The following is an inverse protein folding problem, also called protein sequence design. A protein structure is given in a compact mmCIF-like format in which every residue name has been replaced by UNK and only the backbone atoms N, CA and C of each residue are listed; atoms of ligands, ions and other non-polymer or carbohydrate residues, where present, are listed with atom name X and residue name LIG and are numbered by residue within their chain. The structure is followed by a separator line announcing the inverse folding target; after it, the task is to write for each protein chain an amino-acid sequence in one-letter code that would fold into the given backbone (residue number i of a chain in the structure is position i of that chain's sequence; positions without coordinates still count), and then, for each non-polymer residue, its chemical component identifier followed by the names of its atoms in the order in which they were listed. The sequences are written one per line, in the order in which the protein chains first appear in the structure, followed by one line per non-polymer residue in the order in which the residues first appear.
data_IF_285521369116
#
_entry.id   IF_285521369116
#
_cell.length_a   1.000
_cell.length_b   1.000
_cell.length_c   1.000
_cell.angle_alpha   90.00
_cell.angle_beta   90.00
_cell.angle_gamma   90.00
#
_symmetry.space_group_name_H-M   'P 1'
#
loop_
_entity.id
_entity.type
_entity.pdbx_description
1 polymer ?
#
# COMPACT_ATOMS: atom_id res chain seq x y z
N UNK A 1 -44.50 5.54 23.23
CA UNK A 1 -44.59 3.52 23.34
C UNK A 1 -44.23 3.82 24.93
N UNK A 2 -44.62 3.45 25.62
CA UNK A 2 -44.42 3.15 27.43
C UNK A 2 -43.42 2.38 27.55
N UNK A 3 -42.68 3.24 28.32
CA UNK A 3 -41.06 2.53 29.53
C UNK A 3 -41.63 1.12 29.56
N UNK A 4 -40.82 0.19 28.80
CA UNK A 4 -40.89 -0.94 28.84
C UNK A 4 -39.44 -0.85 30.53
N UNK A 5 -39.15 -0.13 31.29
CA UNK A 5 -38.41 -0.82 32.48
C UNK A 5 -39.65 -0.34 33.61
N UNK A 6 -40.66 0.42 33.05
CA UNK A 6 -42.00 0.31 34.41
C UNK A 6 -42.73 -1.38 34.51
N UNK A 7 -42.58 -2.15 33.13
CA UNK A 7 -43.35 -3.20 33.24
C UNK A 7 -42.54 -4.72 33.76
N UNK A 8 -41.07 -4.06 33.79
CA UNK A 8 -40.10 -5.23 34.40
C UNK A 8 -39.85 -4.69 35.64
N UNK A 9 -39.62 -4.11 36.25
CA UNK A 9 -39.94 -3.57 37.51
C UNK A 9 -41.47 -4.23 38.61
N UNK A 10 -42.29 -3.76 37.98
CA UNK A 10 -43.70 -5.00 38.58
C UNK A 10 -43.78 -5.80 38.65
N UNK A 11 -43.04 -7.01 37.70
CA UNK A 11 -43.04 -8.69 37.62
C UNK A 11 -41.75 -8.77 38.66
N UNK A 12 -40.70 -7.70 39.37
CA UNK A 12 -40.03 -8.17 39.59
C UNK A 12 -39.96 -8.03 41.24
N UNK A 13 -41.11 -7.23 41.70
CA UNK A 13 -41.39 -6.80 43.04
C UNK A 13 -42.95 -7.72 43.35
N UNK A 14 -43.55 -8.38 41.92
CA UNK A 14 -44.59 -9.47 42.74
C UNK A 14 -43.94 -10.75 43.15
N UNK A 15 -42.71 -11.21 42.26
CA UNK A 15 -41.96 -12.20 42.70
C UNK A 15 -41.26 -12.42 44.09
N UNK A 16 -40.81 -10.90 44.54
CA UNK A 16 -40.07 -11.00 45.82
C UNK A 16 -41.15 -11.03 46.76
N UNK A 17 -42.78 -10.68 46.91
CA UNK A 17 -43.75 -10.75 47.63
C UNK A 17 -44.12 -12.32 47.41
N UNK A 18 -44.39 -12.78 46.61
CA UNK A 18 -44.53 -14.20 46.64
C UNK A 18 -43.49 -15.13 47.19
N UNK A 19 -42.34 -14.54 47.11
CA UNK A 19 -41.33 -15.90 47.64
C UNK A 19 -41.01 -15.71 49.09
N UNK A 20 -41.46 -14.68 49.65
CA UNK A 20 -41.25 -13.93 51.31
C UNK A 20 -42.41 -14.55 51.81
N UNK A 21 -43.58 -14.52 51.03
CA UNK A 21 -44.54 -15.20 51.86
C UNK A 21 -44.88 -16.86 51.28
N UNK A 22 -44.22 -17.24 50.56
CA UNK A 22 -43.55 -19.05 50.56
C UNK A 22 -42.70 -19.27 51.83
N UNK A 23 -41.64 -17.98 52.02
CA UNK A 23 -40.95 -18.02 53.16
C UNK A 23 -41.90 -18.13 54.85
N UNK A 24 -42.11 -17.31 54.86
CA UNK A 24 -42.84 -17.19 56.15
C UNK A 24 -44.18 -18.63 56.40
N UNK A 25 -44.77 -18.82 55.24
CA UNK A 25 -45.67 -19.98 55.47
C UNK A 25 -44.94 -21.17 55.74
N UNK A 26 -43.82 -22.02 55.31
CA UNK A 26 -42.72 -22.62 55.54
C UNK A 26 -41.98 -22.34 56.81
N UNK A 27 -41.88 -21.48 57.22
CA UNK A 27 -41.21 -20.81 58.12
C UNK A 27 -42.23 -21.65 59.77
N UNK A 28 -43.71 -20.70 59.75
CA UNK A 28 -44.64 -20.86 60.43
C UNK A 28 -44.95 -22.77 60.25
N UNK A 29 -44.68 -22.92 59.20
CA UNK A 29 -45.36 -24.59 59.04
C UNK A 29 -44.03 -25.70 60.16
N UNK A 30 -43.01 -25.17 59.62
CA UNK A 30 -41.55 -26.28 60.55
C UNK A 30 -41.94 -25.53 61.71
N UNK A 31 -41.89 -24.62 62.44
CA UNK A 31 -42.14 -24.32 63.87
C UNK A 31 -43.72 -24.51 64.47
N UNK A 32 -44.35 -25.09 63.77
CA UNK A 32 -45.49 -25.74 63.99
C UNK A 32 -45.28 -27.08 64.36
N UNK A 33 -44.19 -27.90 63.25
CA UNK A 33 -44.10 -29.26 63.49
C UNK A 33 -42.88 -29.47 64.27
N UNK A 34 -41.72 -28.61 64.80
CA UNK A 34 -41.13 -28.58 65.68
C UNK A 34 -41.57 -28.59 66.95
N UNK A 35 -42.91 -27.67 67.29
CA UNK A 35 -43.22 -27.36 68.23
C UNK A 35 -44.38 -28.72 69.04
N UNK A 36 -44.80 -29.36 67.65
CA UNK A 36 -45.37 -30.58 67.98
C UNK A 36 -44.68 -31.72 68.45
N UNK A 37 -43.74 -31.78 67.74
CA UNK A 37 -42.86 -33.02 67.77
C UNK A 37 -41.92 -32.63 69.34
N UNK A 38 -42.26 -31.37 70.27
CA UNK A 38 -41.35 -31.16 71.42
C UNK A 38 -42.30 -31.72 72.61
N UNK A 39 -43.61 -31.62 71.73
CA UNK A 39 -44.41 -31.65 72.76
C UNK A 39 -45.05 -33.41 72.65
N UNK A 40 -44.64 -34.17 71.60
CA UNK A 40 -44.85 -35.52 71.45
C UNK A 40 -43.57 -36.14 72.20
N UNK A 41 -42.44 -36.17 72.32
CA UNK A 41 -41.08 -36.31 73.00
C UNK A 41 -41.59 -35.94 74.42
N UNK A 42 -42.22 -35.05 75.05
CA UNK A 42 -42.24 -34.48 76.14
C UNK A 42 -43.21 -35.20 76.79
N UNK A 43 -44.19 -36.21 76.25
CA UNK A 43 -45.14 -36.97 76.67
C UNK A 43 -45.08 -38.00 76.72
N UNK A 44 -43.49 -38.71 76.11
CA UNK A 44 -43.58 -39.92 76.58
C UNK A 44 -42.31 -40.42 77.43
N UNK A 45 -41.41 -39.39 77.87
CA UNK A 45 -39.81 -39.73 78.32
C UNK A 45 -39.72 -39.12 79.83
N UNK A 46 -39.03 -40.07 80.21
CA UNK A 46 -38.64 -39.59 81.88
C UNK A 46 -37.65 -38.12 81.97
N UNK A 47 -37.66 -37.64 83.32
CA UNK A 47 -36.78 -36.56 83.43
C UNK A 47 -35.47 -36.02 82.83
N UNK A 48 -34.65 -37.30 82.80
CA UNK A 48 -33.44 -37.33 82.34
C UNK A 48 -33.36 -37.43 81.31
N UNK A 49 -33.82 -38.32 80.05
CA UNK A 49 -33.80 -38.18 78.52
C UNK A 49 -34.38 -37.11 77.96
N UNK A 50 -35.07 -36.29 78.79
CA UNK A 50 -36.24 -35.16 78.57
C UNK A 50 -35.30 -33.63 78.12
N UNK A 51 -34.20 -33.61 79.26
CA UNK A 51 -32.90 -32.32 78.70
C UNK A 51 -32.56 -32.88 77.26
N UNK A 52 -31.64 -33.96 77.41
CA UNK A 52 -31.31 -34.68 76.47
C UNK A 52 -31.60 -34.50 74.93
N UNK A 53 -33.13 -34.77 74.86
CA UNK A 53 -33.67 -34.87 73.65
C UNK A 53 -33.73 -33.60 73.42
N UNK A 54 -34.60 -32.40 74.34
CA UNK A 54 -34.71 -31.25 73.76
C UNK A 54 -33.39 -30.86 73.20
N UNK A 55 -32.23 -30.86 73.54
CA UNK A 55 -30.91 -30.22 73.51
C UNK A 55 -30.49 -30.80 71.74
N UNK A 56 -30.79 -32.31 71.43
CA UNK A 56 -30.47 -32.45 70.65
C UNK A 56 -31.97 -31.93 69.25
N UNK A 57 -32.60 -32.03 69.53
CA UNK A 57 -33.99 -31.28 68.67
C UNK A 57 -33.48 -29.73 68.37
N UNK A 58 -33.46 -29.30 69.78
CA UNK A 58 -32.68 -27.59 69.16
C UNK A 58 -31.34 -27.35 68.23
N UNK A 59 -30.51 -28.41 68.55
CA UNK A 59 -29.40 -28.29 67.60
C UNK A 59 -29.66 -28.82 66.32
N UNK A 60 -30.94 -29.78 66.12
CA UNK A 60 -31.53 -30.40 64.74
C UNK A 60 -32.10 -29.16 64.01
N UNK A 61 -32.85 -28.77 64.72
CA UNK A 61 -33.50 -27.10 64.17
C UNK A 61 -32.64 -26.67 63.73
N UNK A 62 -31.61 -25.90 64.77
CA UNK A 62 -30.58 -24.58 64.75
C UNK A 62 -29.71 -25.19 63.03
N UNK A 63 -29.66 -26.55 63.05
CA UNK A 63 -28.93 -26.86 61.66
C UNK A 63 -29.65 -27.18 60.30
N UNK A 64 -31.05 -27.40 60.63
CA UNK A 64 -31.81 -26.97 59.78
C UNK A 64 -31.82 -25.53 58.54
N UNK A 65 -32.25 -24.56 60.06
CA UNK A 65 -31.98 -23.00 60.13
C UNK A 65 -30.77 -22.75 59.23
N UNK A 66 -29.83 -23.43 59.75
CA UNK A 66 -28.20 -22.43 59.25
C UNK A 66 -28.11 -23.22 57.76
N UNK A 67 -28.46 -24.45 57.33
CA UNK A 67 -28.45 -24.93 56.09
C UNK A 67 -29.38 -23.79 54.88
N UNK A 68 -30.57 -23.76 55.38
CA UNK A 68 -31.41 -23.04 54.56
C UNK A 68 -30.75 -21.56 54.29
N UNK A 69 -30.17 -20.70 55.78
CA UNK A 69 -29.65 -19.53 55.39
C UNK A 69 -28.41 -19.62 54.58
N UNK A 70 -27.82 -20.75 54.14
CA UNK A 70 -26.54 -20.72 53.43
C UNK A 70 -27.35 -21.06 52.19
N UNK A 71 -28.02 -21.17 51.64
CA UNK A 71 -29.04 -21.82 50.63
C UNK A 71 -29.43 -20.29 49.99
N UNK A 72 -30.28 -19.87 50.98
CA UNK A 72 -30.67 -18.52 50.79
C UNK A 72 -29.71 -17.37 50.25
N UNK A 73 -28.49 -17.42 50.98
CA UNK A 73 -27.32 -16.72 50.78
C UNK A 73 -26.61 -16.90 49.57
N UNK A 74 -26.29 -18.44 49.27
CA UNK A 74 -26.06 -18.83 48.04
C UNK A 74 -26.87 -18.28 46.23
N UNK A 75 -28.20 -18.40 46.78
CA UNK A 75 -29.25 -18.13 45.88
C UNK A 75 -29.30 -16.22 45.87
N UNK A 76 -29.09 -15.46 47.00
CA UNK A 76 -28.93 -13.98 46.22
C UNK A 76 -27.54 -13.78 45.73
N UNK A 77 -26.38 -14.29 46.27
CA UNK A 77 -25.12 -14.43 45.44
C UNK A 77 -25.39 -14.84 43.76
N UNK A 78 -25.74 -15.49 43.81
CA UNK A 78 -25.90 -16.27 42.54
C UNK A 78 -27.10 -15.02 41.84
N UNK A 79 -27.50 -14.75 42.08
CA UNK A 79 -28.57 -13.61 40.88
C UNK A 79 -28.12 -11.93 41.08
N UNK A 80 -27.44 -11.93 42.17
CA UNK A 80 -26.21 -10.93 42.16
C UNK A 80 -24.83 -10.57 41.33
N UNK A 81 -24.74 -12.00 41.12
CA UNK A 81 -23.68 -12.65 40.54
C UNK A 81 -24.28 -12.20 39.06
N UNK A 82 -25.30 -12.57 38.27
CA UNK A 82 -25.70 -12.63 36.74
C UNK A 82 -26.05 -10.55 37.00
N UNK A 83 -26.73 -10.52 37.61
CA UNK A 83 -26.92 -9.05 37.76
C UNK A 83 -26.06 -8.26 37.60
N UNK A 84 -24.86 -8.70 38.22
CA UNK A 84 -23.40 -7.97 38.02
C UNK A 84 -22.80 -8.45 36.36
N UNK A 85 -23.10 -9.34 36.24
CA UNK A 85 -22.69 -9.90 34.76
C UNK A 85 -23.67 -8.63 33.60
N UNK A 86 -24.35 -8.62 33.71
CA UNK A 86 -25.50 -7.66 32.93
C UNK A 86 -24.94 -5.99 33.06
N UNK A 87 -24.78 -5.67 34.30
CA UNK A 87 -24.37 -4.69 34.63
C UNK A 87 -23.20 -4.11 33.87
N UNK A 88 -22.13 -5.35 33.76
CA UNK A 88 -20.27 -5.25 33.86
C UNK A 88 -20.71 -5.07 31.77
N UNK A 89 -21.43 -5.54 31.32
CA UNK A 89 -21.73 -5.79 29.95
C UNK A 89 -22.73 -4.52 29.23
N UNK A 90 -23.63 -3.70 30.17
CA UNK A 90 -24.02 -2.09 29.99
C UNK A 90 -23.05 -1.57 30.13
N UNK A 91 -22.10 -1.58 31.35
CA UNK A 91 -21.14 -0.40 30.93
C UNK A 91 -20.32 -0.70 30.22
N UNK A 92 -19.64 -2.28 29.75
CA UNK A 92 -18.95 -1.75 28.58
C UNK A 92 -19.73 -1.39 27.23
N UNK A 93 -20.72 -1.99 26.95
CA UNK A 93 -21.70 -1.00 25.87
C UNK A 93 -21.36 0.61 26.09
N UNK A 94 -21.85 0.75 27.04
CA UNK A 94 -21.59 2.16 27.49
C UNK A 94 -20.61 3.34 27.60
N UNK A 95 -19.52 1.98 27.62
CA UNK A 95 -18.08 2.94 27.30
C UNK A 95 -17.40 2.86 25.78
N UNK A 96 -18.07 2.41 25.32
CA UNK A 96 -18.23 2.07 23.56
C UNK A 96 -18.60 3.32 22.91
N UNK A 97 -19.57 3.62 23.54
CA UNK A 97 -20.82 4.62 23.17
C UNK A 97 -20.09 5.71 23.52
N UNK A 98 -19.78 5.90 24.58
CA UNK A 98 -18.92 7.12 24.84
C UNK A 98 -17.47 7.17 24.40
N UNK A 99 -16.49 6.19 24.03
CA UNK A 99 -15.65 6.41 23.25
C UNK A 99 -16.05 6.65 21.74
N UNK A 100 -16.88 6.37 21.10
CA UNK A 100 -17.42 6.47 19.68
C UNK A 100 -17.84 7.70 19.57
N UNK A 101 -18.70 8.48 20.44
CA UNK A 101 -18.94 9.61 20.91
C UNK A 101 -17.97 10.47 20.87
N UNK A 102 -16.86 10.64 21.02
CA UNK A 102 -15.68 11.40 21.83
C UNK A 102 -15.16 11.35 20.32
N UNK A 103 -14.93 10.24 19.52
CA UNK A 103 -14.50 10.09 18.16
C UNK A 103 -14.36 10.99 17.21
N UNK A 104 -16.15 10.73 17.18
CA UNK A 104 -17.14 11.34 16.33
C UNK A 104 -17.37 13.05 16.31
N UNK A 105 -17.35 13.78 18.08
CA UNK A 105 -16.85 15.00 17.91
C UNK A 105 -15.49 15.59 17.53
N UNK A 106 -14.33 14.43 18.12
CA UNK A 106 -13.10 14.67 17.52
C UNK A 106 -13.03 14.99 16.19
N UNK A 107 -13.58 14.29 15.40
CA UNK A 107 -13.36 14.32 14.21
C UNK A 107 -14.62 15.47 13.21
N UNK A 108 -15.58 15.78 13.83
CA UNK A 108 -16.67 16.32 13.33
C UNK A 108 -15.63 17.80 13.61
N UNK A 109 -15.23 18.08 14.48
CA UNK A 109 -14.18 19.09 15.14
C UNK A 109 -12.84 19.62 14.08
N UNK A 110 -12.46 18.44 13.83
CA UNK A 110 -11.03 18.73 12.95
C UNK A 110 -11.55 18.63 11.43
N UNK A 111 -12.88 18.31 10.90
CA UNK A 111 -13.34 18.32 9.54
C UNK A 111 -13.85 20.08 9.67
N UNK A 112 -14.17 21.02 11.09
CA UNK A 112 -14.33 21.84 10.72
C UNK A 112 -13.28 22.95 10.69
N UNK A 113 -12.05 22.40 11.23
CA UNK A 113 -10.65 23.19 11.35
C UNK A 113 -10.12 22.65 9.58
N UNK A 114 -10.48 21.83 9.19
CA UNK A 114 -9.77 22.08 8.17
C UNK A 114 -10.64 22.65 6.86
N UNK A 115 -11.60 23.11 6.69
CA UNK A 115 -12.38 23.95 6.37
C UNK A 115 -11.69 25.84 6.77
N UNK A 116 -11.30 25.63 7.48
CA UNK A 116 -10.89 27.21 7.79
C UNK A 116 -10.33 27.41 7.12
N UNK A 117 -9.97 29.11 6.90
CA UNK A 117 -9.50 30.19 5.91
C UNK A 117 -7.69 30.18 6.24
N UNK A 118 -7.83 29.71 8.03
CA UNK A 118 -6.65 30.27 8.28
C UNK A 118 -5.43 28.49 8.41
N UNK A 119 -4.47 28.97 8.09
CA UNK A 119 -3.94 27.92 7.78
C UNK A 119 -3.07 27.36 8.83
N UNK A 120 -3.14 27.70 9.86
CA UNK A 120 -2.31 27.26 11.94
C UNK A 120 -3.43 26.19 11.96
N UNK A 121 -4.79 26.63 11.78
CA UNK A 121 -6.45 25.94 12.10
C UNK A 121 -6.33 24.45 11.26
N UNK A 122 -6.35 25.12 9.74
CA UNK A 122 -6.38 23.86 8.69
C UNK A 122 -4.95 22.60 9.28
N UNK A 123 -4.26 22.72 9.94
CA UNK A 123 -2.83 22.01 10.15
C UNK A 123 -3.26 21.35 11.52
N UNK A 124 -4.46 22.07 12.01
CA UNK A 124 -5.03 21.42 13.62
C UNK A 124 -5.69 20.78 12.96
N UNK A 125 -6.34 20.85 12.29
CA UNK A 125 -7.06 19.93 12.00
C UNK A 125 -6.64 18.47 11.26
N UNK A 126 -5.57 18.90 10.06
CA UNK A 126 -5.33 18.22 9.67
C UNK A 126 -4.26 16.31 11.06
N UNK A 127 -3.67 17.25 11.63
CA UNK A 127 -3.26 16.63 12.61
C UNK A 127 -4.33 15.91 13.55
N UNK A 128 -4.88 16.29 13.65
CA UNK A 128 -6.00 16.02 14.85
C UNK A 128 -7.01 14.63 14.13
N UNK A 129 -7.03 14.68 12.53
CA UNK A 129 -7.43 13.50 11.70
C UNK A 129 -6.37 12.62 11.82
N UNK A 130 -4.95 12.69 11.79
CA UNK A 130 -3.89 11.49 11.99
C UNK A 130 -3.59 11.08 13.17
N UNK A 131 -4.13 11.59 14.00
CA UNK A 131 -4.60 11.21 15.46
C UNK A 131 -5.74 10.22 15.30
N UNK A 132 -6.91 10.85 15.14
CA UNK A 132 -8.16 9.83 15.00
C UNK A 132 -7.55 8.67 14.10
N UNK A 133 -6.82 8.92 13.16
CA UNK A 133 -6.52 7.50 12.41
C UNK A 133 -5.79 6.97 12.89
N UNK A 134 -5.06 7.07 13.74
CA UNK A 134 -3.96 6.56 14.81
C UNK A 134 -4.26 5.63 16.06
N UNK A 135 -5.54 6.42 17.02
CA UNK A 135 -6.28 5.95 17.64
C UNK A 135 -6.87 4.94 17.72
N UNK A 136 -8.03 5.15 16.05
CA UNK A 136 -9.04 4.08 15.94
C UNK A 136 -8.65 3.41 14.54
N UNK A 137 -8.58 2.09 14.39
CA UNK A 137 -8.46 1.30 13.65
C UNK A 137 -10.06 1.59 12.45
N UNK A 138 -10.93 1.45 12.89
CA UNK A 138 -12.16 1.43 12.05
C UNK A 138 -12.49 2.64 11.20
N UNK A 139 -11.93 4.19 12.09
CA UNK A 139 -11.68 5.13 11.10
C UNK A 139 -10.72 5.51 11.02
N UNK A 140 -9.60 4.90 10.49
CA UNK A 140 -8.46 5.35 9.62
C UNK A 140 -8.90 5.55 8.43
N UNK A 141 -9.83 4.63 7.42
CA UNK A 141 -10.11 4.45 6.22
C UNK A 141 -10.47 6.08 6.13
N UNK A 142 -11.67 6.53 6.43
CA UNK A 142 -12.39 7.49 6.76
C UNK A 142 -11.42 8.57 6.81
N UNK A 143 -10.87 8.83 7.79
CA UNK A 143 -9.77 9.82 7.51
C UNK A 143 -9.10 10.14 6.57
N UNK A 144 -8.55 9.13 5.81
CA UNK A 144 -7.37 8.75 4.68
C UNK A 144 -8.09 9.32 3.47
N UNK A 145 -9.65 8.71 3.14
CA UNK A 145 -10.64 9.48 1.94
C UNK A 145 -10.73 11.17 2.23
N UNK A 146 -11.31 11.33 3.54
CA UNK A 146 -11.36 13.14 4.13
C UNK A 146 -9.94 13.67 3.85
N UNK A 147 -8.85 13.46 3.69
CA UNK A 147 -7.24 14.12 3.39
C UNK A 147 -7.13 13.67 2.02
N UNK A 148 -7.61 12.92 1.64
CA UNK A 148 -7.48 12.22 -0.47
C UNK A 148 -8.23 13.38 -0.60
N UNK A 149 -9.39 13.67 -0.36
CA UNK A 149 -10.54 14.45 -1.26
C UNK A 149 -10.41 15.64 -1.20
N UNK A 150 -9.81 16.29 0.23
CA UNK A 150 -9.12 17.69 0.40
C UNK A 150 -8.29 18.32 -0.28
N UNK A 151 -7.33 16.87 -0.56
CA UNK A 151 -5.72 17.11 -1.87
C UNK A 151 -6.39 17.43 -3.38
N UNK A 152 -7.58 16.73 -3.55
CA UNK A 152 -8.08 16.78 -4.83
C UNK A 152 -8.98 17.97 -5.27
N UNK A 153 -9.72 18.46 -4.27
CA UNK A 153 -10.46 19.53 -4.35
C UNK A 153 -9.34 20.91 -4.63
N UNK A 154 -8.38 20.61 -3.26
CA UNK A 154 -7.59 22.06 -3.13
C UNK A 154 -6.01 22.44 -4.09
N UNK A 155 -5.83 21.03 -5.08
CA UNK A 155 -4.74 20.78 -5.33
C UNK A 155 -5.04 19.78 -6.95
N UNK A 156 -6.60 20.61 -7.88
CA UNK A 156 -6.71 19.90 -8.62
C UNK A 156 -5.53 20.17 -10.07
N UNK A 157 -5.37 19.15 -10.81
CA UNK A 157 -4.50 19.81 -12.17
C UNK A 157 -5.54 20.60 -12.90
N UNK A 158 -4.70 21.66 -12.82
CA UNK A 158 -5.53 22.96 -13.67
C UNK A 158 -4.97 22.57 -15.09
N UNK A 159 -5.99 22.19 -16.07
CA UNK A 159 -6.01 22.43 -17.11
C UNK A 159 -5.62 23.30 -18.18
N UNK A 160 -4.60 23.29 -18.08
CA UNK A 160 -4.11 24.27 -19.11
C UNK A 160 -4.01 23.67 -20.37
N UNK A 161 -4.93 23.40 -21.40
CA UNK A 161 -4.82 22.90 -23.03
C UNK A 161 -4.29 21.59 -23.32
N UNK A 162 -5.25 21.02 -23.31
CA UNK A 162 -5.11 19.74 -24.20
C UNK A 162 -5.15 20.34 -25.97
N UNK A 163 -4.26 21.40 -25.99
CA UNK A 163 -3.69 21.54 -27.23
C UNK A 163 -3.01 20.79 -28.33
N UNK A 164 -4.06 19.71 -29.27
CA UNK A 164 -2.98 19.71 -30.22
C UNK A 164 -2.29 18.40 -30.21
N UNK A 165 -2.93 16.97 -30.24
CA UNK A 165 -2.04 15.76 -30.93
C UNK A 165 -2.56 16.14 -32.35
N UNK A 166 -0.77 15.98 -32.85
CA UNK A 166 -0.52 15.55 -34.01
C UNK A 166 0.60 15.92 -34.89
N UNK A 167 1.40 16.61 -34.14
CA UNK A 167 2.78 16.87 -35.24
C UNK A 167 3.78 16.64 -34.25
N UNK A 168 5.19 15.40 -34.90
CA UNK A 168 5.84 15.35 -33.56
C UNK A 168 7.00 16.44 -33.79
N UNK A 169 7.42 17.17 -34.87
CA UNK A 169 7.81 18.27 -34.61
C UNK A 169 7.84 19.66 -34.08
N UNK A 170 6.52 19.09 -33.63
CA UNK A 170 5.73 20.67 -32.52
C UNK A 170 5.85 20.38 -31.43
N UNK A 171 5.65 18.89 -31.14
CA UNK A 171 5.47 18.08 -29.94
C UNK A 171 7.22 18.43 -29.07
N UNK A 172 8.54 18.48 -29.84
CA UNK A 172 9.92 18.88 -29.60
C UNK A 172 9.92 20.45 -28.79
N UNK A 173 9.02 21.11 -29.77
CA UNK A 173 9.09 22.44 -29.25
C UNK A 173 8.31 22.98 -28.37
N UNK A 174 7.12 22.09 -28.35
CA UNK A 174 6.40 22.53 -27.52
C UNK A 174 6.87 21.83 -25.99
N UNK A 175 7.68 20.70 -25.91
CA UNK A 175 8.23 19.68 -24.73
C UNK A 175 9.09 21.09 -23.90
N UNK A 176 10.18 21.40 -24.73
CA UNK A 176 11.03 22.80 -24.54
C UNK A 176 10.05 23.97 -23.97
N UNK A 177 8.64 24.35 -24.62
CA UNK A 177 7.74 25.51 -24.19
C UNK A 177 7.38 24.71 -22.70
N UNK A 178 6.93 23.52 -22.44
CA UNK A 178 6.59 23.27 -21.42
C UNK A 178 6.97 23.47 -20.44
N UNK A 179 8.41 22.48 -20.47
CA UNK A 179 9.42 22.74 -19.60
C UNK A 179 9.33 23.99 -19.18
N UNK A 180 9.38 25.00 -19.77
CA UNK A 180 10.19 26.59 -20.13
C UNK A 180 9.05 26.85 -18.60
N UNK A 181 7.39 26.74 -19.20
CA UNK A 181 6.59 27.27 -18.22
C UNK A 181 6.61 26.23 -16.71
N UNK A 182 6.87 25.40 -16.99
CA UNK A 182 7.08 24.35 -15.56
C UNK A 182 7.99 24.81 -14.48
N UNK A 183 9.43 25.52 -15.08
CA UNK A 183 10.56 26.94 -14.13
C UNK A 183 9.34 27.77 -13.52
N UNK A 184 7.85 27.87 -13.53
CA UNK A 184 7.02 28.34 -12.74
C UNK A 184 6.35 28.18 -12.04
N UNK A 185 6.26 26.40 -11.85
CA UNK A 185 5.27 25.87 -10.74
C UNK A 185 5.30 26.54 -9.55
N UNK A 186 3.83 26.59 -9.30
CA UNK A 186 3.83 27.42 -8.18
C UNK A 186 4.13 26.50 -6.68
N UNK A 187 4.95 27.14 -5.65
CA UNK A 187 5.23 26.20 -4.96
C UNK A 187 3.79 25.33 -4.05
N UNK A 188 4.06 24.00 -3.53
CA UNK A 188 2.76 23.50 -3.14
C UNK A 188 2.35 24.04 -1.84
N UNK A 189 0.92 24.12 -1.44
CA UNK A 189 0.69 24.40 -0.48
C UNK A 189 0.94 23.90 0.67
N UNK A 190 1.23 24.41 2.21
CA UNK A 190 1.53 24.20 3.29
C UNK A 190 0.40 22.59 3.89
N UNK A 191 -0.83 22.79 3.28
CA UNK A 191 -2.03 22.36 4.33
C UNK A 191 -1.50 21.08 3.18
N UNK A 192 -1.60 20.87 1.80
CA UNK A 192 -1.76 19.57 0.91
C UNK A 192 -0.04 18.82 1.11
N UNK A 193 0.99 19.52 1.59
CA UNK A 193 2.05 18.57 1.76
C UNK A 193 2.09 18.18 3.04
N UNK A 194 1.09 18.59 4.05
CA UNK A 194 1.00 18.24 5.07
C UNK A 194 -0.27 17.01 5.11
N UNK A 195 -1.25 17.31 4.47
CA UNK A 195 -1.91 16.05 4.11
C UNK A 195 -1.00 14.71 3.56
N UNK A 196 -0.48 15.30 2.36
CA UNK A 196 0.61 14.11 1.76
C UNK A 196 1.62 13.34 2.65
N UNK A 197 1.56 14.35 3.88
CA UNK A 197 2.68 13.52 5.05
C UNK A 197 2.01 12.69 5.67
N UNK A 198 0.81 13.07 6.04
CA UNK A 198 -0.12 11.90 6.65
C UNK A 198 -0.33 10.75 5.70
N UNK A 199 -0.83 10.84 4.62
CA UNK A 199 -1.42 10.01 3.86
C UNK A 199 0.08 9.18 3.91
N UNK A 200 1.12 9.63 3.56
CA UNK A 200 2.48 9.36 3.24
C UNK A 200 2.72 8.28 4.60
N UNK A 201 2.75 8.67 5.43
CA UNK A 201 3.21 7.68 6.73
C UNK A 201 2.07 6.62 7.07
N UNK A 202 0.95 6.39 7.07
CA UNK A 202 0.25 5.86 7.41
C UNK A 202 0.29 3.97 7.69
N UNK A 203 -0.49 3.25 8.28
CA UNK A 203 0.68 2.24 8.04
C UNK A 203 -0.69 1.41 7.10
N UNK A 204 -0.34 0.43 6.44
CA UNK A 204 -1.03 -0.55 5.05
C UNK A 204 -1.27 -0.86 5.91
N UNK A 205 -3.09 -0.36 5.94
CA UNK A 205 -4.13 -1.57 6.36
C UNK A 205 -4.42 -2.51 5.18
N UNK A 206 -4.87 -3.75 5.52
CA UNK A 206 -4.89 -4.72 4.61
C UNK A 206 -6.45 -4.69 4.19
N UNK A 207 -6.76 -3.57 3.42
CA UNK A 207 -8.40 -3.28 3.69
C UNK A 207 -8.56 -3.34 1.54
N UNK A 208 -9.41 -4.49 1.44
CA UNK A 208 -9.21 -5.61 0.18
C UNK A 208 -10.64 -3.98 -0.62
N UNK A 209 -10.84 -3.36 -0.23
CA UNK A 209 -11.86 -2.51 -0.87
C UNK A 209 -11.63 -1.15 -1.35
N UNK A 210 -10.59 -0.31 -0.93
CA UNK A 210 -10.12 1.56 -1.69
C UNK A 210 -9.17 1.68 -1.60
N UNK A 211 -8.45 1.92 -2.97
CA UNK A 211 -7.16 2.15 -3.12
C UNK A 211 -7.49 4.14 -2.90
N UNK A 212 -6.23 4.16 -2.47
CA UNK A 212 -5.63 5.92 -2.37
C UNK A 212 -6.27 6.54 -3.53
N UNK A 213 -6.93 7.32 -4.09
CA UNK A 213 -7.28 7.79 -5.00
C UNK A 213 -6.91 9.59 -5.16
N UNK A 214 -5.49 9.52 -5.51
CA UNK A 214 -4.65 10.81 -5.85
C UNK A 214 -4.44 11.17 -7.02
N UNK A 215 -5.49 10.90 -8.30
CA UNK A 215 -5.76 10.75 -9.55
C UNK A 215 -6.11 12.20 -10.00
N UNK A 216 -5.55 13.33 -10.91
CA UNK A 216 -6.19 13.81 -11.45
C UNK A 216 -5.88 15.44 -10.83
N UNK A 217 -4.75 15.19 -9.95
CA UNK A 217 -3.62 16.26 -9.01
C UNK A 217 -2.87 17.14 -9.28
N UNK A 218 -2.38 17.97 -8.89
CA UNK A 218 -1.04 18.72 -8.99
C UNK A 218 -0.17 19.01 -7.64
N UNK A 219 0.51 18.21 -7.40
CA UNK A 219 1.06 18.00 -6.49
C UNK A 219 3.12 17.49 -6.64
N UNK A 220 3.11 19.01 -7.75
CA UNK A 220 4.30 18.98 -7.82
C UNK A 220 5.40 19.57 -6.97
N UNK A 221 6.78 19.04 -6.79
CA UNK A 221 7.81 19.45 -5.54
C UNK A 221 7.42 19.05 -4.55
N UNK A 222 6.20 18.05 -3.97
CA UNK A 222 6.39 17.32 -3.20
C UNK A 222 6.80 16.50 -2.83
N UNK A 223 7.17 16.51 -1.23
CA UNK A 223 8.18 15.65 -0.76
C UNK A 223 6.95 14.50 -0.37
N UNK A 224 7.33 13.33 -0.92
CA UNK A 224 6.73 12.29 -0.44
C UNK A 224 7.73 11.43 -0.01
N UNK A 225 8.99 11.29 -0.14
CA UNK A 225 10.39 10.53 0.54
C UNK A 225 10.21 9.62 1.73
N UNK A 226 10.03 8.38 1.01
CA UNK A 226 9.85 7.11 1.97
C UNK A 226 7.79 6.89 1.85
N UNK A 227 7.06 7.28 0.88
CA UNK A 227 5.97 7.54 1.43
C UNK A 227 5.50 6.10 0.83
N UNK A 228 4.07 5.59 1.45
CA UNK A 228 3.74 4.42 1.26
C UNK A 228 2.27 4.67 0.97
N UNK A 229 2.69 4.39 -0.96
CA UNK A 229 1.66 4.89 -2.02
C UNK A 229 1.08 3.17 -2.10
N UNK A 230 1.35 2.07 -1.64
CA UNK A 230 1.03 1.00 -2.85
C UNK A 230 -0.19 1.06 -2.70
N UNK A 231 -0.81 0.33 -4.55
CA UNK A 231 -1.92 0.48 -5.07
C UNK A 231 -2.45 1.60 -5.08
N UNK A 232 -2.05 2.75 -4.73
CA UNK A 232 -2.93 4.28 -4.99
C UNK A 232 -2.73 4.68 -6.15
N UNK A 233 -3.58 5.11 -6.70
CA UNK A 233 -4.15 5.91 -7.97
C UNK A 233 -3.85 7.22 -8.23
N UNK A 234 -2.93 7.01 -8.83
CA UNK A 234 -2.22 8.56 -8.97
C UNK A 234 -2.56 8.70 -10.76
N UNK A 235 -3.23 8.22 -11.54
CA UNK A 235 -3.36 8.55 -12.84
C UNK A 235 -3.28 9.75 -13.18
N UNK A 236 -2.99 10.19 -13.92
CA UNK A 236 -3.19 11.42 -14.68
C UNK A 236 -2.83 12.82 -13.55
N UNK A 237 -2.30 12.54 -12.40
CA UNK A 237 -1.11 13.13 -11.37
C UNK A 237 -0.10 14.17 -12.18
N UNK A 238 0.24 15.16 -11.87
CA UNK A 238 1.24 15.87 -11.76
C UNK A 238 1.99 16.03 -10.62
N UNK A 239 3.37 15.00 -10.82
CA UNK A 239 4.41 15.01 -9.95
C UNK A 239 5.78 15.81 -10.03
N UNK A 240 5.86 16.69 -10.88
CA UNK A 240 6.93 17.09 -11.41
C UNK A 240 7.84 17.58 -10.48
N UNK A 241 8.86 17.35 -10.61
CA UNK A 241 9.62 17.86 -9.58
C UNK A 241 9.71 17.56 -7.93
N UNK A 242 8.85 16.10 -8.13
CA UNK A 242 8.57 15.59 -6.44
C UNK A 242 9.46 14.72 -6.29
N UNK A 243 9.47 14.74 -4.50
CA UNK A 243 10.64 13.93 -4.15
C UNK A 243 9.94 12.51 -3.31
N UNK A 244 10.20 11.34 -4.32
CA UNK A 244 9.29 10.02 -4.06
C UNK A 244 10.98 9.03 -4.14
N UNK A 245 11.90 9.56 -3.31
CA UNK A 245 12.93 8.77 -2.79
C UNK A 245 12.24 7.38 -2.00
N UNK A 246 13.26 6.24 -2.28
CA UNK A 246 12.50 5.32 -1.01
C UNK A 246 10.99 4.99 -1.17
N UNK A 247 10.21 5.64 -1.70
CA UNK A 247 8.79 5.21 -1.68
C UNK A 247 8.45 3.73 -2.10
N UNK A 248 7.64 3.31 -1.72
CA UNK A 248 6.78 1.97 -1.91
C UNK A 248 5.12 2.30 -2.76
N UNK A 249 5.56 2.02 -4.01
CA UNK A 249 4.48 2.52 -5.07
C UNK A 249 4.35 1.18 -5.83
N UNK A 250 3.99 0.07 -4.74
CA UNK A 250 3.64 -1.72 -5.94
C UNK A 250 2.73 -1.11 -6.00
N UNK A 251 2.44 -1.83 -7.25
CA UNK A 251 0.85 -2.04 -7.83
C UNK A 251 0.04 -0.24 -8.08
N UNK A 252 0.97 0.64 -7.41
CA UNK A 252 0.42 1.49 -7.95
C UNK A 252 0.21 1.98 -9.18
N UNK A 253 -1.08 2.92 -9.72
CA UNK A 253 -1.58 3.48 -11.06
C UNK A 253 -0.95 4.57 -11.05
N UNK A 254 -0.05 4.96 -12.11
CA UNK A 254 0.39 6.25 -12.55
C UNK A 254 0.33 6.10 -13.94
N UNK A 255 -0.55 5.63 -14.43
CA UNK A 255 -1.09 5.86 -16.19
C UNK A 255 -0.90 7.64 -16.59
N UNK A 256 -0.66 7.59 -17.62
CA UNK A 256 -0.30 8.93 -17.82
C UNK A 256 -0.18 10.57 -16.92
N UNK A 257 0.62 9.51 -15.76
CA UNK A 257 1.20 10.70 -14.43
C UNK A 257 2.48 11.31 -15.54
N UNK A 258 2.53 12.46 -14.95
CA UNK A 258 3.70 13.58 -15.36
C UNK A 258 4.57 13.26 -13.97
N UNK A 259 5.77 12.78 -13.96
CA UNK A 259 6.91 12.64 -13.34
C UNK A 259 8.20 12.93 -14.30
N UNK A 260 7.87 14.56 -14.46
CA UNK A 260 9.09 15.24 -14.77
C UNK A 260 10.13 15.79 -13.85
N UNK A 261 11.59 15.31 -14.05
CA UNK A 261 12.75 15.40 -12.86
C UNK A 261 12.24 14.88 -11.40
N UNK A 262 11.10 13.90 -11.42
CA UNK A 262 11.06 13.19 -10.35
C UNK A 262 11.89 12.56 -9.12
N UNK A 263 12.24 12.84 -8.23
CA UNK A 263 13.28 11.79 -7.90
C UNK A 263 12.62 10.61 -7.15
N UNK A 264 12.92 9.32 -8.00
CA UNK A 264 12.10 8.08 -7.21
C UNK A 264 13.61 7.34 -7.20
N UNK A 265 14.90 7.57 -7.07
CA UNK A 265 16.19 6.79 -5.93
C UNK A 265 15.30 6.36 -5.20
N UNK A 266 16.07 4.66 -5.38
CA UNK A 266 15.62 3.71 -4.57
C UNK A 266 13.82 2.80 -4.75
N UNK A 267 13.29 3.81 -5.23
CA UNK A 267 11.34 3.92 -5.05
C UNK A 267 11.06 2.25 -5.52
N UNK A 268 10.58 1.64 -4.59
CA UNK A 268 10.07 0.29 -5.18
C UNK A 268 8.47 0.78 -5.74
N UNK A 269 8.53 0.06 -7.14
CA UNK A 269 7.69 -0.04 -8.49
C UNK A 269 7.20 -0.84 -9.12
N UNK A 270 7.11 -2.17 -8.35
CA UNK A 270 7.22 -3.07 -8.66
C UNK A 270 5.80 -3.27 -8.96
N UNK A 271 4.97 -4.28 -10.09
CA UNK A 271 4.09 -4.07 -10.56
C UNK A 271 3.19 -2.87 -10.89
N UNK A 272 3.72 -2.24 -10.85
CA UNK A 272 3.28 -0.28 -10.99
C UNK A 272 2.85 0.10 -12.28
N UNK A 273 1.40 0.53 -12.46
CA UNK A 273 1.59 0.82 -13.88
C UNK A 273 2.02 2.09 -14.07
N UNK A 274 2.81 1.92 -15.55
CA UNK A 274 3.47 3.29 -15.70
C UNK A 274 2.74 4.27 -16.80
N UNK A 275 2.19 3.13 -18.13
CA UNK A 275 1.68 3.58 -19.38
C UNK A 275 1.38 4.32 -19.41
N UNK A 276 1.72 4.97 -21.02
CA UNK A 276 2.39 6.82 -21.08
C UNK A 276 2.43 7.90 -20.19
N UNK A 277 2.91 7.17 -19.08
CA UNK A 277 3.54 8.45 -18.05
C UNK A 277 4.91 8.84 -18.48
N UNK A 278 4.65 10.43 -18.33
CA UNK A 278 6.13 11.25 -18.58
C UNK A 278 7.22 11.05 -17.80
N UNK A 279 8.32 10.59 -17.83
CA UNK A 279 9.09 10.17 -16.59
C UNK A 279 10.73 11.19 -16.93
N UNK A 280 10.49 11.98 -18.26
CA UNK A 280 11.66 13.09 -18.73
C UNK A 280 12.47 13.46 -17.64
N UNK A 281 13.76 13.26 -17.97
CA UNK A 281 14.37 13.75 -16.41
C UNK A 281 14.45 12.86 -15.52
N UNK A 282 13.73 11.95 -15.44
CA UNK A 282 13.31 11.54 -13.61
C UNK A 282 15.20 10.31 -13.22
N UNK A 283 14.88 10.77 -12.25
CA UNK A 283 15.78 9.79 -11.46
C UNK A 283 15.55 8.88 -10.63
N UNK A 284 15.75 7.52 -11.21
CA UNK A 284 15.08 5.88 -10.87
C UNK A 284 16.61 5.10 -10.74
N UNK A 285 17.66 6.09 -10.06
CA UNK A 285 18.86 5.28 -9.61
C UNK A 285 18.76 4.07 -8.71
N UNK A 286 19.00 2.92 -8.37
CA UNK A 286 18.61 2.10 -8.01
C UNK A 286 16.74 1.62 -7.18
N UNK A 287 16.07 1.85 -8.41
CA UNK A 287 14.60 1.98 -8.43
C UNK A 287 14.39 0.39 -8.79
N UNK A 288 13.59 -0.12 -8.20
CA UNK A 288 12.67 -1.45 -8.54
C UNK A 288 11.51 -1.19 -9.62
N UNK A 289 11.63 -1.82 -10.32
CA UNK A 289 10.57 -1.85 -11.69
C UNK A 289 10.22 -3.11 -12.02
N UNK A 290 10.21 -4.14 -10.74
CA UNK A 290 9.97 -5.57 -11.73
C UNK A 290 8.50 -5.66 -11.64
N UNK A 291 8.52 -6.31 -12.91
CA UNK A 291 6.88 -6.40 -13.62
C UNK A 291 6.34 -5.28 -13.79
N UNK A 292 6.89 -4.02 -13.87
CA UNK A 292 5.97 -2.74 -13.85
C UNK A 292 5.62 -2.39 -15.31
N UNK A 293 4.71 -2.03 -15.68
CA UNK A 293 4.47 -1.71 -17.04
C UNK A 293 4.59 -0.24 -17.74
N UNK A 294 5.38 -0.38 -18.62
CA UNK A 294 5.78 1.31 -18.88
C UNK A 294 5.42 1.17 -20.77
N UNK A 295 5.02 0.57 -21.04
CA UNK A 295 4.41 0.60 -22.05
C UNK A 295 4.36 1.86 -22.69
N UNK A 296 4.81 2.42 -23.91
CA UNK A 296 4.88 4.11 -24.71
C UNK A 296 5.20 5.20 -23.49
N UNK A 297 5.56 4.91 -22.79
CA UNK A 297 6.50 5.88 -21.42
C UNK A 297 7.46 6.23 -22.05
N UNK A 298 7.20 7.53 -21.62
CA UNK A 298 8.45 8.91 -22.01
C UNK A 298 9.98 8.92 -20.88
N UNK A 299 10.94 8.03 -21.44
CA UNK A 299 11.81 8.01 -20.72
C UNK A 299 13.24 8.98 -20.92
N UNK A 300 13.07 9.79 -21.59
CA UNK A 300 13.95 10.97 -22.50
C UNK A 300 14.95 11.41 -21.55
N UNK A 301 16.40 11.09 -21.45
CA UNK A 301 17.56 11.77 -20.22
C UNK A 301 16.89 11.33 -18.90
N UNK A 302 16.17 10.53 -18.59
CA UNK A 302 15.83 9.81 -17.31
C UNK A 302 17.39 9.05 -16.95
N UNK A 303 17.45 9.03 -15.28
CA UNK A 303 18.75 8.34 -15.09
C UNK A 303 18.27 6.81 -14.30
N UNK A 304 18.60 5.76 -14.78
CA UNK A 304 18.39 4.55 -14.33
C UNK A 304 19.44 3.30 -14.35
N UNK A 305 20.31 4.09 -13.33
CA UNK A 305 21.90 3.34 -12.56
C UNK A 305 21.55 2.58 -12.23
N UNK A 306 21.91 1.33 -12.41
CA UNK A 306 21.35 -0.37 -11.23
C UNK A 306 20.39 -0.33 -11.02
N UNK A 307 19.52 0.12 -11.70
CA UNK A 307 17.98 -0.04 -11.50
C UNK A 307 17.60 -1.51 -11.50
N UNK A 308 16.30 -2.33 -10.77
CA UNK A 308 16.14 -3.43 -11.08
C UNK A 308 14.75 -2.72 -12.39
N UNK A 309 14.78 -4.11 -14.06
CA UNK A 309 13.66 -3.64 -14.47
C UNK A 309 13.46 -5.52 -15.28
N UNK A 310 13.53 -6.62 -13.90
CA UNK A 310 13.02 -7.44 -14.01
C UNK A 310 11.99 -7.82 -14.82
N UNK A 311 11.64 -8.58 -16.05
CA UNK A 311 10.31 -8.44 -16.61
C UNK A 311 9.13 -7.59 -17.10
N UNK A 312 10.20 -6.43 -16.87
CA UNK A 312 9.31 -4.90 -16.77
C UNK A 312 9.29 -4.89 -18.65
N UNK A 313 7.91 -4.58 -18.36
CA UNK A 313 7.05 -3.84 -19.61
C UNK A 313 8.17 -2.83 -20.21
N UNK A 314 8.52 -2.74 -21.53
CA UNK A 314 9.08 -1.26 -22.36
C UNK A 314 8.56 -1.09 -23.51
N UNK A 315 7.84 -1.92 -24.10
CA UNK A 315 7.82 -1.79 -25.34
C UNK A 315 7.03 -0.59 -25.77
N UNK A 316 7.52 0.09 -26.81
CA UNK A 316 6.95 1.17 -27.65
C UNK A 316 7.73 2.24 -26.80
N UNK A 317 8.54 2.07 -25.60
CA UNK A 317 8.83 3.01 -24.73
C UNK A 317 10.01 4.00 -25.41
N UNK A 318 10.15 5.47 -24.93
CA UNK A 318 10.95 6.13 -24.92
C UNK A 318 12.49 6.72 -24.23
N UNK A 319 13.24 6.04 -24.26
CA UNK A 319 14.67 6.16 -23.44
C UNK A 319 15.31 6.50 -24.44
N UNK A 320 15.44 7.49 -25.15
CA UNK A 320 15.94 8.67 -26.02
C UNK A 320 17.11 8.96 -25.06
N UNK A 321 18.59 8.79 -24.53
CA UNK A 321 19.72 9.40 -23.94
C UNK A 321 19.22 8.60 -22.50
N UNK A 322 18.89 8.04 -22.45
CA UNK A 322 18.51 7.39 -21.10
C UNK A 322 19.64 6.72 -20.31
N UNK A 323 20.02 7.30 -19.38
CA UNK A 323 21.10 6.40 -18.51
C UNK A 323 20.81 5.43 -17.55
N UNK A 324 21.10 3.62 -18.44
CA UNK A 324 20.57 2.18 -17.73
C UNK A 324 21.65 1.72 -17.90
N UNK A 325 23.23 2.58 -17.29
CA UNK A 325 24.59 1.86 -16.81
C UNK A 325 24.47 0.75 -15.65
N UNK A 326 24.68 -0.23 -15.80
CA UNK A 326 24.48 -1.44 -14.88
C UNK A 326 23.14 -1.58 -14.71
N UNK A 327 22.18 -1.21 -15.62
CA UNK A 327 20.87 -1.72 -15.38
C UNK A 327 20.31 -3.24 -15.59
N UNK A 328 19.31 -4.15 -14.73
CA UNK A 328 19.48 -5.21 -14.49
C UNK A 328 17.81 -5.58 -15.78
N UNK A 329 18.20 -5.59 -17.14
CA UNK A 329 16.75 -5.74 -18.01
C UNK A 329 16.58 -7.42 -18.61
N UNK A 330 16.79 -8.39 -17.25
CA UNK A 330 16.82 -9.56 -17.76
C UNK A 330 15.12 -9.79 -18.44
N UNK A 331 14.61 -10.77 -19.14
CA UNK A 331 13.01 -10.51 -19.28
C UNK A 331 12.97 -9.46 -19.58
N UNK A 332 12.93 -8.58 -19.88
CA UNK A 332 12.77 -7.27 -20.28
C UNK A 332 11.72 -7.39 -21.68
N UNK A 333 10.97 -6.70 -21.56
CA UNK A 333 10.42 -6.22 -23.15
C UNK A 333 10.72 -5.10 -23.32
N UNK A 334 10.98 -4.82 -24.82
CA UNK A 334 11.30 -3.68 -25.25
C UNK A 334 11.27 -3.41 -26.86
N UNK A 335 10.70 -4.45 -27.19
CA UNK A 335 9.41 -4.48 -28.47
C UNK A 335 9.28 -2.92 -29.48
N UNK A 336 10.19 -2.71 -30.41
CA UNK A 336 9.72 -1.28 -30.83
C UNK A 336 10.47 0.08 -30.04
N UNK A 337 11.02 -0.29 -28.98
CA UNK A 337 11.42 0.80 -28.20
C UNK A 337 12.29 2.09 -28.63
N UNK A 338 12.74 2.65 -28.08
CA UNK A 338 13.49 3.98 -28.65
C UNK A 338 14.69 4.58 -27.82
N UNK A 339 15.87 3.56 -27.69
CA UNK A 339 16.80 3.67 -26.89
C UNK A 339 17.97 4.36 -27.51
N UNK A 340 18.04 5.53 -28.69
CA UNK A 340 19.04 5.96 -29.13
C UNK A 340 19.50 6.93 -28.58
N UNK A 341 20.65 6.93 -28.43
CA UNK A 341 21.78 7.40 -27.90
C UNK A 341 21.95 7.39 -26.25
N UNK A 342 21.15 6.18 -26.20
CA UNK A 342 20.67 5.12 -24.72
C UNK A 342 22.17 4.98 -24.36
N UNK A 343 22.67 4.93 -22.75
CA UNK A 343 23.83 4.24 -22.50
C UNK A 343 23.11 3.00 -21.55
N UNK A 344 23.71 1.81 -22.18
CA UNK A 344 23.49 1.04 -21.76
C UNK A 344 24.97 0.36 -20.89
N UNK A 345 25.89 0.76 -20.97
CA UNK A 345 27.24 0.26 -20.71
C UNK A 345 27.24 -0.69 -19.34
N UNK A 346 27.77 -1.87 -19.62
CA UNK A 346 27.17 -3.42 -18.39
C UNK A 346 26.23 -3.27 -17.76
N UNK A 347 25.09 -3.23 -18.79
CA UNK A 347 23.53 -3.43 -18.84
C UNK A 347 23.55 -4.76 -18.80
N UNK A 348 22.63 -5.55 -18.22
CA UNK A 348 22.27 -7.15 -18.55
C UNK A 348 20.75 -7.30 -18.77
N UNK A 349 21.42 -7.70 -20.09
CA UNK A 349 20.08 -7.76 -20.89
C UNK A 349 19.74 -9.15 -21.37
N UNK A 350 20.15 -10.27 -20.51
CA UNK A 350 20.25 -11.84 -20.33
C UNK A 350 18.48 -11.77 -20.93
N UNK A 351 18.49 -12.90 -21.96
CA UNK A 351 16.61 -13.14 -22.63
C UNK A 351 15.91 -11.81 -22.73
N UNK A 352 16.47 -10.36 -22.56
CA UNK A 352 15.64 -9.44 -23.30
C UNK A 352 15.00 -9.81 -24.43
N UNK A 353 13.92 -9.06 -24.85
CA UNK A 353 12.89 -8.98 -26.33
C UNK A 353 13.30 -7.21 -26.68
N UNK A 354 14.18 -7.32 -27.95
CA UNK A 354 14.48 -5.80 -28.40
C UNK A 354 14.21 -5.78 -29.69
N UNK A 355 13.01 -6.74 -30.21
CA UNK A 355 13.28 -6.69 -31.46
C UNK A 355 12.66 -5.28 -32.19
N UNK A 356 12.78 -4.91 -33.22
CA UNK A 356 12.67 -3.65 -34.02
C UNK A 356 13.08 -2.24 -33.07
N UNK A 357 13.33 -2.55 -32.04
CA UNK A 357 14.29 -1.66 -31.03
C UNK A 357 15.24 -0.68 -32.00
N UNK A 358 14.98 0.81 -31.45
CA UNK A 358 15.81 1.95 -32.12
C UNK A 358 17.04 2.16 -31.54
N UNK A 359 18.27 1.21 -31.46
CA UNK A 359 19.60 1.70 -30.58
C UNK A 359 20.49 2.32 -31.55
N UNK A 360 20.07 3.38 -32.40
CA UNK A 360 21.21 4.05 -33.11
C UNK A 360 22.04 5.36 -31.99
N UNK A 361 23.32 4.53 -32.25
CA UNK A 361 24.20 5.31 -31.42
C UNK A 361 23.89 5.07 -30.21
N UNK A 362 23.04 3.74 -29.30
CA UNK A 362 23.74 3.47 -28.68
C UNK A 362 24.80 3.00 -27.65
N UNK A 363 25.25 2.98 -26.64
CA UNK A 363 26.41 2.69 -25.75
C UNK A 363 26.07 1.70 -25.08
N UNK A 364 26.25 0.37 -25.40
CA UNK A 364 26.25 -0.95 -24.86
C UNK A 364 27.82 -1.52 -24.60
N UNK A 365 28.47 -0.94 -24.55
CA UNK A 365 29.83 -1.30 -24.03
C UNK A 365 29.96 -2.32 -22.76
N UNK A 366 30.58 -3.40 -23.00
CA UNK A 366 30.80 -4.93 -21.76
C UNK A 366 28.77 -4.95 -21.41
N UNK A 367 28.02 -5.15 -22.34
CA UNK A 367 26.80 -5.22 -21.92
C UNK A 367 26.30 -6.79 -22.49
N UNK A 368 25.50 -7.48 -20.99
CA UNK A 368 25.02 -8.95 -21.79
C UNK A 368 24.00 -8.69 -22.06
N UNK A 369 24.21 -9.23 -23.41
CA UNK A 369 22.84 -9.83 -24.32
C UNK A 369 22.70 -11.03 -24.73
N UNK A 370 22.99 -12.26 -23.45
CA UNK A 370 22.91 -13.71 -23.60
C UNK A 370 21.28 -13.74 -24.08
N UNK A 371 20.89 -14.88 -25.35
CA UNK A 371 20.31 -15.10 -25.78
C UNK A 371 18.79 -14.26 -25.81
N UNK A 372 19.33 -12.73 -25.92
CA UNK A 372 18.45 -11.29 -26.34
C UNK A 372 17.93 -11.39 -27.94
N UNK A 373 16.53 -11.05 -27.99
CA UNK A 373 16.13 -10.93 -29.03
C UNK A 373 16.23 -9.48 -29.68
N UNK A 374 16.83 -9.67 -30.66
CA UNK A 374 17.26 -7.97 -31.07
C UNK A 374 16.94 -8.04 -33.04
N UNK A 375 15.86 -9.16 -33.39
CA UNK A 375 15.31 -9.04 -35.07
C UNK A 375 14.71 -7.84 -35.29
N UNK A 376 15.57 -7.39 -36.11
CA UNK A 376 15.27 -6.16 -37.10
C UNK A 376 15.81 -4.40 -36.03
N UNK A 377 16.29 -4.82 -34.93
CA UNK A 377 16.62 -3.79 -34.65
C UNK A 377 17.45 -2.91 -35.31
N UNK A 378 17.55 -1.90 -35.04
CA UNK A 378 18.54 -0.82 -35.80
C UNK A 378 19.73 -0.31 -34.61
N UNK A 379 20.70 -0.91 -34.69
CA UNK A 379 22.34 -0.93 -34.11
C UNK A 379 23.06 0.29 -34.67
N UNK A 380 22.71 0.74 -35.46
CA UNK A 380 23.41 1.77 -36.77
C UNK A 380 24.39 2.57 -35.73
N UNK A 381 25.84 2.58 -35.87
CA UNK A 381 26.88 3.59 -34.51
C UNK A 381 26.85 3.39 -33.57
N UNK A 382 26.25 2.30 -32.99
CA UNK A 382 26.09 1.57 -31.41
C UNK A 382 27.61 1.55 -31.32
N UNK A 383 27.89 1.61 -29.83
CA UNK A 383 29.23 1.59 -29.35
C UNK A 383 28.94 -0.11 -28.77
N UNK A 384 29.17 -1.25 -29.25
CA UNK A 384 28.98 -2.35 -28.72
C UNK A 384 30.52 -3.20 -28.28
N UNK A 385 31.48 -2.27 -27.79
CA UNK A 385 32.52 -2.84 -27.39
C UNK A 385 33.15 -4.12 -26.26
N UNK A 386 33.59 -4.79 -26.37
CA UNK A 386 33.11 -6.03 -25.52
C UNK A 386 31.99 -6.81 -25.00
N UNK A 387 30.93 -6.26 -25.59
CA UNK A 387 29.35 -6.58 -25.49
C UNK A 387 29.24 -8.56 -25.53
N UNK A 388 28.44 -8.88 -24.85
CA UNK A 388 28.50 -10.40 -25.20
C UNK A 388 27.06 -10.95 -26.08
N UNK A 389 26.84 -10.91 -26.89
CA UNK A 389 25.55 -11.38 -27.92
C UNK A 389 25.87 -12.84 -28.11
N UNK A 390 26.21 -14.19 -27.24
CA UNK A 390 26.01 -15.31 -27.03
C UNK A 390 24.72 -16.05 -27.09
N UNK A 391 24.64 -16.37 -28.00
CA UNK A 391 23.15 -17.29 -28.39
C UNK A 391 22.14 -16.07 -28.85
N UNK A 392 22.11 -14.97 -28.89
CA UNK A 392 21.33 -13.47 -29.47
C UNK A 392 21.28 -13.74 -30.82
N UNK A 393 19.48 -13.21 -31.13
CA UNK A 393 19.18 -13.09 -32.24
C UNK A 393 19.37 -12.11 -33.09
N UNK A 394 20.18 -12.01 -34.23
CA UNK A 394 20.69 -10.68 -34.76
C UNK A 394 19.46 -10.48 -35.74
N UNK A 395 19.06 -11.72 -36.33
CA UNK A 395 18.12 -11.46 -38.07
C UNK A 395 17.36 -9.84 -38.20
N UNK A 396 18.15 -9.65 -39.43
CA UNK A 396 17.54 -8.17 -39.80
C UNK A 396 18.04 -7.35 -39.01
N UNK A 397 19.32 -7.56 -38.02
CA UNK A 397 19.79 -6.38 -37.58
C UNK A 397 20.40 -5.24 -38.14
N UNK A 398 20.86 -3.75 -38.18
CA UNK A 398 21.36 -3.18 -38.93
C UNK A 398 22.67 -2.74 -37.87
N UNK A 399 24.15 -2.75 -38.60
CA UNK A 399 24.98 -2.84 -37.40
C UNK A 399 25.96 -1.53 -38.38
N UNK A 400 25.42 -0.87 -39.38
CA UNK A 400 25.88 0.06 -39.87
C UNK A 400 26.97 0.75 -39.13
N UNK A 401 28.31 1.02 -39.51
CA UNK A 401 28.79 1.95 -38.48
C UNK A 401 29.26 1.71 -37.12
N UNK A 402 28.80 0.44 -36.46
CA UNK A 402 28.79 -0.34 -35.05
C UNK A 402 30.03 -0.02 -34.67
N UNK A 403 30.83 0.03 -33.92
CA UNK A 403 32.00 -0.51 -33.21
C UNK A 403 31.22 -1.94 -32.37
N UNK A 404 32.14 -3.07 -33.15
CA UNK A 404 31.99 -4.51 -32.35
C UNK A 404 33.03 -4.93 -31.84
N UNK A 405 34.46 -3.75 -31.77
CA UNK A 405 35.89 -3.96 -31.26
C UNK A 405 35.71 -5.09 -29.82
N UNK A 406 36.31 -6.25 -30.07
CA UNK A 406 36.20 -7.04 -28.66
C UNK A 406 34.81 -7.67 -28.21
N UNK A 407 33.54 -7.65 -29.02
CA UNK A 407 32.15 -8.23 -28.60
C UNK A 407 32.27 -9.85 -29.17
N UNK A 408 31.47 -10.42 -28.41
CA UNK A 408 31.57 -11.52 -28.52
C UNK A 408 30.03 -12.08 -29.02
N UNK A 409 30.25 -12.41 -30.39
CA UNK A 409 29.02 -13.16 -31.27
C UNK A 409 29.21 -14.50 -31.41
N UNK A 410 29.46 -14.96 -30.64
CA UNK A 410 29.95 -16.92 -30.77
C UNK A 410 28.59 -16.97 -30.50
N UNK A 411 27.51 -18.01 -31.53
CA UNK A 411 26.67 -18.59 -31.55
C UNK A 411 25.52 -17.69 -31.50
N UNK A 412 25.53 -16.15 -31.74
CA UNK A 412 25.18 -15.61 -32.20
C UNK A 412 24.05 -15.85 -33.40
N UNK A 413 23.02 -15.88 -33.51
CA UNK A 413 21.74 -16.16 -34.51
C UNK A 413 21.33 -14.98 -35.79
N UNK A 414 21.21 -15.18 -36.87
CA UNK A 414 20.92 -14.95 -37.89
C UNK A 414 21.69 -13.43 -38.53
N UNK A 415 23.27 -13.22 -37.84
CA UNK A 415 24.25 -12.40 -37.92
C UNK A 415 24.66 -13.16 -39.85
N UNK A 416 25.04 -12.24 -40.39
CA UNK A 416 25.43 -12.25 -41.91
C UNK A 416 26.64 -11.27 -42.01
N UNK A 417 27.15 -11.76 -43.05
CA UNK A 417 28.52 -10.97 -43.49
C UNK A 417 28.17 -9.63 -44.16
N UNK A 418 26.78 -9.66 -44.71
CA UNK A 418 26.34 -8.11 -45.16
C UNK A 418 26.38 -6.96 -44.22
N UNK A 419 25.80 -7.26 -42.64
CA UNK A 419 25.51 -6.63 -41.35
C UNK A 419 26.68 -5.82 -40.96
N UNK A 420 28.10 -7.06 -40.93
CA UNK A 420 28.80 -6.48 -40.28
C UNK A 420 29.92 -5.69 -41.17
N UNK A 421 29.69 -5.61 -42.81
CA UNK A 421 30.77 -5.35 -43.58
C UNK A 421 30.93 -3.69 -43.61
N UNK A 422 30.12 -3.07 -43.13
CA UNK A 422 30.04 -1.81 -42.90
C UNK A 422 30.07 -1.36 -41.45
N UNK A 423 30.46 -2.07 -40.03
CA UNK A 423 30.73 -2.32 -39.17
C UNK A 423 32.22 -2.32 -39.01
N UNK A 424 32.61 -1.66 -37.65
CA UNK A 424 34.09 -1.24 -37.12
C UNK A 424 34.41 -2.83 -36.20
N UNK A 425 35.57 -3.27 -36.63
CA UNK A 425 35.35 -4.66 -35.66
C UNK A 425 37.54 -4.80 -35.53
N UNK A 426 37.55 -5.50 -34.98
CA UNK A 426 39.41 -6.48 -34.89
C UNK A 426 39.14 -7.73 -34.42
N UNK A 427 40.68 -7.79 -33.95
CA UNK A 427 41.11 -9.15 -33.81
C UNK A 427 40.14 -9.75 -32.86
N UNK A 428 39.88 -9.14 -31.90
CA UNK A 428 39.20 -9.74 -30.75
C UNK A 428 38.22 -9.65 -30.62
N UNK A 429 37.30 -9.49 -32.19
CA UNK A 429 35.87 -9.55 -32.17
C UNK A 429 35.53 -11.05 -32.37
N UNK A 430 35.26 -11.68 -31.84
CA UNK A 430 34.22 -13.21 -32.11
C UNK A 430 33.05 -13.26 -32.88
N UNK A 431 32.84 -14.02 -33.83
CA UNK A 431 32.43 -13.94 -34.96
C UNK A 431 31.93 -15.27 -34.89
N UNK A 432 30.53 -16.29 -35.77
CA UNK A 432 30.08 -17.19 -35.30
C UNK A 432 31.02 -18.02 -36.84
N UNK A 433 30.87 -19.34 -36.50
CA UNK A 433 32.25 -20.10 -37.51
C UNK A 433 31.68 -19.89 -38.97
N UNK A 434 30.63 -19.59 -39.41
CA UNK A 434 30.43 -19.02 -40.89
C UNK A 434 30.21 -17.63 -40.91
N UNK A 435 30.89 -16.98 -40.69
CA UNK A 435 31.01 -15.48 -40.82
C UNK A 435 32.84 -15.09 -40.93
N UNK A 436 32.81 -14.85 -42.12
CA UNK A 436 34.27 -14.55 -42.77
C UNK A 436 34.59 -13.11 -42.23
N UNK A 437 35.73 -12.71 -41.61
CA UNK A 437 35.93 -11.72 -40.55
C UNK A 437 36.36 -10.69 -42.12
N UNK A 438 35.62 -9.05 -42.27
CA UNK A 438 35.96 -8.48 -43.34
C UNK A 438 37.33 -8.02 -43.16
N UNK A 439 37.89 -7.96 -44.37
CA UNK A 439 39.38 -7.50 -44.47
C UNK A 439 39.69 -6.17 -44.11
N UNK A 440 38.61 -5.15 -43.67
CA UNK A 440 39.32 -3.86 -43.24
C UNK A 440 39.40 -3.83 -41.60
N UNK A 441 39.13 -5.13 -41.19
CA UNK A 441 39.11 -5.37 -39.35
C UNK A 441 40.68 -5.40 -39.14
N UNK A 442 41.29 -3.94 -38.64
CA UNK A 442 42.81 -4.42 -38.24
C UNK A 442 42.58 -5.37 -37.45
N UNK A 443 44.07 -6.03 -37.59
CA UNK A 443 44.83 -6.30 -36.44
C UNK A 443 44.89 -5.12 -35.79
N UNK A 444 44.63 -4.99 -34.08
CA UNK A 444 44.61 -3.76 -33.60
C UNK A 444 46.34 -3.95 -32.70
#
# INVERSE_FOLDING_TARGET
MPDNREVNDNKNSFNYWLIASIYIAIFLLVSALVFGFIKFISYESTPENFIKNESEALKTVATIFGGIAIIINAIFAARRADAMEESAKAALENAQIAEDKQITERFSKAIEQLASEKIEVRLGGIYTLERIAKDSEKDHRTVMEVLTAFIRENAPEKIQNKAQKNNPLIDEWLNIKKVKELNKLPKLCLDIQECLTVIARHKHTNLEDKRLNLSNINISQANLNRAKLTEAILSEAILSEAILSEAILIGADLTNATLYKTNLTQAKLIEANLYKADLTRAYLEKADLTRAYLEETNLTNATLTNATLFETDLNGANLSNTNLYKAQLIEATLSEAILTGANLTKAILTNAMLDSAMLDSAILADAFLLNANLTEANLARANLTGADFTGADLTGATLIKANLTGADFARAKGLTSEQIQLAIGDEKTILPENIERPKHWKSS
#
